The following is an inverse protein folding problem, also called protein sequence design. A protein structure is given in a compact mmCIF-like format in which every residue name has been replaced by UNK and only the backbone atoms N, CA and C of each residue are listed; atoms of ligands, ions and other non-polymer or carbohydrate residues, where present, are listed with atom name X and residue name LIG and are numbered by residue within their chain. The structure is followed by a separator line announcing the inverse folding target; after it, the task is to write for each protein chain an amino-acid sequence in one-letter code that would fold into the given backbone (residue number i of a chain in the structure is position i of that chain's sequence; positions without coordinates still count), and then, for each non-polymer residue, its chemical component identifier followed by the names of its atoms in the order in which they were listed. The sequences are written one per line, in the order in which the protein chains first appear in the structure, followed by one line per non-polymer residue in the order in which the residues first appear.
data_IF_535800597608
#
_entry.id   IF_535800597608
#
_cell.length_a   1.000
_cell.length_b   1.000
_cell.length_c   1.000
_cell.angle_alpha   90.00
_cell.angle_beta   90.00
_cell.angle_gamma   90.00
#
_symmetry.space_group_name_H-M   'P 1'
#
loop_
_entity.id
_entity.type
_entity.pdbx_description
1 polymer ?
#
# COMPACT_ATOMS: atom_id res chain seq x y z
N UNK A 1 29.68 9.03 2.81
CA UNK A 1 28.17 9.20 3.28
C UNK A 1 27.59 8.93 4.34
N UNK A 2 27.29 10.05 4.83
CA UNK A 2 26.73 9.01 6.45
C UNK A 2 24.93 7.90 6.54
N UNK A 3 24.57 7.09 6.53
CA UNK A 3 23.37 6.34 7.19
C UNK A 3 22.96 7.26 7.96
N UNK A 4 21.45 8.21 8.05
CA UNK A 4 21.24 8.92 9.11
C UNK A 4 20.17 7.41 9.44
N UNK A 5 20.12 6.79 10.88
CA UNK A 5 19.11 5.94 10.91
C UNK A 5 17.63 6.58 11.33
N UNK A 6 17.04 5.63 10.58
CA UNK A 6 15.61 6.27 10.38
C UNK A 6 15.13 6.84 11.88
N UNK A 7 14.28 7.71 12.42
CA UNK A 7 13.39 7.60 13.61
C UNK A 7 12.50 6.97 13.57
N UNK A 8 12.12 7.04 14.71
CA UNK A 8 10.90 6.08 15.66
C UNK A 8 9.48 6.34 14.52
N UNK A 9 9.80 7.69 14.36
CA UNK A 9 7.73 7.99 13.88
C UNK A 9 8.71 7.59 11.97
N UNK A 10 9.60 7.77 11.69
CA UNK A 10 9.91 7.92 10.10
C UNK A 10 9.63 6.30 9.89
N UNK A 11 10.04 5.11 10.39
CA UNK A 11 10.16 3.68 10.91
C UNK A 11 8.01 3.40 10.76
N UNK A 12 7.52 4.01 11.41
CA UNK A 12 6.47 3.51 11.77
C UNK A 12 5.31 3.81 9.71
N UNK A 13 6.02 5.34 9.10
CA UNK A 13 5.29 5.66 8.44
C UNK A 13 6.11 4.72 7.24
N UNK A 14 7.30 4.25 7.62
CA UNK A 14 7.71 3.00 6.66
C UNK A 14 7.03 2.09 6.68
N UNK A 15 7.03 1.48 7.84
CA UNK A 15 5.79 0.47 8.08
C UNK A 15 4.54 0.52 7.13
N UNK A 16 4.01 1.66 7.24
CA UNK A 16 2.52 1.81 6.52
C UNK A 16 2.45 1.59 4.97
N UNK A 17 3.52 2.40 4.60
CA UNK A 17 3.89 2.85 3.07
C UNK A 17 4.05 1.28 2.63
N UNK A 18 5.32 0.64 3.37
CA UNK A 18 5.48 -0.78 2.85
C UNK A 18 4.54 -1.80 2.75
N UNK A 19 3.17 -1.58 3.90
CA UNK A 19 2.27 -2.59 3.98
C UNK A 19 1.36 -2.14 2.81
N UNK A 20 0.86 -0.87 2.84
CA UNK A 20 0.47 -0.83 0.52
C UNK A 20 1.48 -1.19 -0.44
N UNK A 21 2.24 -0.92 -0.29
CA UNK A 21 3.31 -1.35 -1.70
C UNK A 21 2.93 -3.27 -1.36
N UNK A 22 2.96 -3.88 -0.53
CA UNK A 22 3.00 -5.11 -0.88
C UNK A 22 1.65 -5.89 -1.39
N UNK A 23 0.82 -4.67 -1.72
CA UNK A 23 -0.61 -4.86 -2.61
C UNK A 23 -0.30 -4.76 -3.33
N UNK A 24 0.73 -3.92 -4.17
CA UNK A 24 0.89 -3.92 -6.00
C UNK A 24 0.48 -4.84 -6.37
N UNK A 25 1.41 -6.69 -6.13
CA UNK A 25 1.48 -7.15 -7.20
C UNK A 25 -0.22 -8.03 -7.33
N UNK A 26 -1.16 -7.93 -6.51
CA UNK A 26 -2.50 -8.63 -6.37
C UNK A 26 -3.15 -7.57 -6.87
N UNK A 27 -2.55 -6.20 -6.99
CA UNK A 27 -3.67 -5.19 -7.49
C UNK A 27 -3.14 -4.96 -9.10
N UNK A 28 -2.03 -5.14 -10.07
CA UNK A 28 -2.02 -5.77 -10.95
C UNK A 28 -2.94 -7.06 -11.79
N UNK A 29 -3.60 -7.64 -11.06
CA UNK A 29 -4.28 -8.80 -11.46
C UNK A 29 -5.56 -8.30 -11.44
N UNK A 30 -6.15 -7.19 -11.26
CA UNK A 30 -7.90 -6.40 -10.91
C UNK A 30 -7.49 -5.47 -12.32
N UNK A 31 -8.61 -5.54 -13.16
CA UNK A 31 -8.52 -4.55 -14.34
C UNK A 31 -8.63 -3.35 -14.14
N UNK A 32 -9.53 -2.95 -12.88
CA UNK A 32 -9.62 -2.20 -12.23
C UNK A 32 -8.02 -1.31 -11.43
N UNK A 33 -7.07 -1.68 -11.65
CA UNK A 33 -6.53 -1.23 -10.79
C UNK A 33 -5.11 -0.15 -11.33
N UNK A 34 -5.57 0.22 -12.82
CA UNK A 34 -4.68 0.73 -13.19
C UNK A 34 -4.02 2.57 -12.62
N UNK A 35 -5.26 2.96 -12.28
CA UNK A 35 -5.41 3.94 -11.43
C UNK A 35 -4.35 3.92 -10.38
N UNK A 36 -5.01 3.25 -9.51
CA UNK A 36 -3.87 2.59 -8.14
C UNK A 36 -2.34 2.37 -8.43
N UNK A 37 -2.25 1.46 -9.31
CA UNK A 37 -0.61 1.28 -10.00
C UNK A 37 0.11 2.73 -10.37
N UNK A 38 -0.59 4.02 -10.54
CA UNK A 38 0.08 5.26 -10.78
C UNK A 38 1.04 5.45 -9.05
N UNK A 39 -0.51 5.53 -7.94
CA UNK A 39 0.14 5.77 -7.06
C UNK A 39 1.27 5.32 -6.07
N UNK A 40 1.07 3.96 -6.50
CA UNK A 40 2.16 3.37 -6.15
C UNK A 40 3.61 3.83 -6.76
N UNK A 41 3.70 4.18 -7.92
CA UNK A 41 5.29 4.50 -7.98
C UNK A 41 5.31 6.18 -7.74
N UNK A 42 4.00 6.62 -6.50
CA UNK A 42 4.36 8.21 -5.79
C UNK A 42 4.85 8.07 -4.40
N UNK A 43 4.46 6.62 -4.14
CA UNK A 43 4.42 5.94 -2.37
C UNK A 43 6.01 5.60 -2.56
N UNK A 44 6.45 4.96 -3.59
CA UNK A 44 7.84 4.60 -3.46
C UNK A 44 8.80 5.77 -3.79
N UNK A 45 8.75 6.76 -4.62
CA UNK A 45 9.36 7.96 -4.30
C UNK A 45 9.60 8.46 -3.11
N UNK A 46 8.10 8.51 -2.63
CA UNK A 46 8.40 9.29 -1.07
C UNK A 46 8.95 8.22 -0.33
N UNK A 47 8.74 7.37 -0.27
CA UNK A 47 9.48 6.03 0.72
C UNK A 47 10.96 6.65 1.10
N UNK A 48 11.51 7.14 -0.37
CA UNK A 48 13.19 6.96 -0.65
C UNK A 48 13.61 8.12 0.00
N UNK A 49 12.90 9.67 0.36
CA UNK A 49 13.30 10.70 0.87
C UNK A 49 12.83 10.67 2.36
N UNK A 50 12.12 9.71 2.91
CA UNK A 50 11.24 10.04 4.57
C UNK A 50 12.27 10.19 5.36
N UNK A 51 13.45 9.95 5.31
CA UNK A 51 14.47 10.27 6.63
C UNK A 51 14.84 11.53 6.49
N UNK A 52 14.60 12.53 5.19
CA UNK A 52 14.83 13.66 5.37
C UNK A 52 13.64 14.68 5.73
N UNK A 53 12.79 14.24 6.21
CA UNK A 53 11.47 14.64 6.31
C UNK A 53 11.42 14.78 7.82
N UNK A 54 10.40 15.87 8.43
CA UNK A 54 10.17 16.11 9.75
C UNK A 54 9.28 16.02 9.82
N UNK A 55 8.78 15.00 11.31
CA UNK A 55 7.69 13.95 11.53
C UNK A 55 7.83 14.20 12.46
N UNK A 56 6.32 14.79 13.09
CA UNK A 56 5.60 14.85 14.48
C UNK A 56 4.46 13.19 14.57
N UNK A 57 3.86 13.24 16.11
CA UNK A 57 2.75 11.89 16.44
C UNK A 57 1.74 12.08 15.05
N UNK A 58 0.97 13.17 15.51
CA UNK A 58 -0.04 13.06 14.15
C UNK A 58 0.29 13.70 13.15
N UNK A 59 1.25 14.19 12.54
CA UNK A 59 1.49 13.38 11.04
C UNK A 59 1.51 11.73 10.91
N UNK A 60 2.60 10.97 11.91
CA UNK A 60 2.17 9.62 11.73
C UNK A 60 0.54 8.49 12.11
N UNK A 61 -0.40 9.42 12.98
CA UNK A 61 -1.10 8.76 13.15
C UNK A 61 -2.50 8.84 12.04
N UNK A 62 -2.11 10.56 11.56
CA UNK A 62 -2.90 10.44 10.18
C UNK A 62 -2.53 9.54 9.00
N UNK A 63 -1.30 9.28 9.08
CA UNK A 63 -0.75 7.85 7.95
C UNK A 63 -1.64 6.81 7.80
N UNK A 64 -1.07 6.62 9.36
CA UNK A 64 -1.65 4.97 9.48
C UNK A 64 -2.97 4.99 9.48
N UNK A 65 -4.14 6.05 10.37
CA UNK A 65 -5.15 5.88 10.10
C UNK A 65 -5.65 5.82 8.82
N UNK A 66 -4.90 7.17 7.60
CA UNK A 66 -5.53 6.52 6.23
C UNK A 66 -4.94 5.36 5.89
N UNK A 67 -3.86 4.53 5.84
CA UNK A 67 -3.17 3.11 5.79
C UNK A 67 -4.19 1.68 5.88
N UNK A 68 -4.88 2.30 7.42
CA UNK A 68 -6.35 1.67 7.71
C UNK A 68 -7.55 1.58 7.60
N UNK A 69 -8.43 2.59 6.63
CA UNK A 69 -9.34 2.95 5.78
C UNK A 69 -8.67 2.52 4.36
N UNK A 70 -7.55 2.54 3.95
CA UNK A 70 -7.41 2.25 2.94
C UNK A 70 -7.38 0.25 2.62
N UNK A 71 -6.75 -0.19 3.27
CA UNK A 71 -6.76 -1.75 3.53
C UNK A 71 -8.10 -2.10 3.52
N UNK A 72 -9.23 -1.55 4.59
CA UNK A 72 -10.23 -1.58 4.32
C UNK A 72 -11.27 -1.57 3.24
N UNK A 73 -10.88 -0.38 2.60
CA UNK A 73 -11.53 -0.14 1.25
C UNK A 73 -11.44 -1.03 -0.10
N UNK A 74 -9.91 -1.71 0.52
CA UNK A 74 -9.44 -2.90 -0.86
C UNK A 74 -10.34 -3.96 -0.25
N UNK A 75 -10.87 -4.74 0.77
CA UNK A 75 -10.96 -5.64 0.96
C UNK A 75 -12.27 -6.25 0.12
N UNK A 76 -13.16 -5.19 -0.39
CA UNK A 76 -14.34 -5.31 -1.10
C UNK A 76 -13.61 -5.45 -2.58
N UNK A 77 -13.00 -5.01 -3.54
CA UNK A 77 -12.99 -5.03 -4.69
C UNK A 77 -11.94 -6.09 -4.51
N UNK A 78 -11.24 -6.59 -3.91
CA UNK A 78 -10.04 -7.72 -3.77
C UNK A 78 -11.24 -9.32 -3.55
N UNK A 79 -12.36 -9.21 -2.73
CA UNK A 79 -12.85 -10.45 -2.27
C UNK A 79 -13.78 -10.50 -4.31
N UNK A 80 -14.51 -9.51 -4.60
CA UNK A 80 -15.31 -9.82 -5.91
C UNK A 80 -14.48 -10.32 -7.17
N UNK A 81 -13.38 -9.73 -7.18
CA UNK A 81 -11.95 -10.15 -8.56
C UNK A 81 -11.83 -11.90 -8.05
N UNK A 82 -12.11 -12.23 -6.80
CA UNK A 82 -12.20 -13.68 -6.37
C UNK A 82 -13.77 -14.45 -6.75
N UNK A 83 -14.75 -13.77 -7.02
CA UNK A 83 -15.63 -14.42 -7.19
C UNK A 83 -16.50 -14.86 -8.56
N UNK A 84 -15.86 -13.72 -9.71
CA UNK A 84 -15.26 -13.90 -11.08
C UNK A 84 -14.78 -14.90 -11.69
N UNK A 85 -13.89 -15.64 -11.25
CA UNK A 85 -12.97 -16.78 -11.46
C UNK A 85 -14.11 -17.68 -11.93
N UNK A 86 -14.38 -18.34 -13.39
CA UNK A 86 -15.10 -19.41 -13.99
C UNK A 86 -15.08 -20.57 -12.95
N UNK A 87 -16.15 -21.26 -12.57
CA UNK A 87 -17.03 -22.30 -12.03
C UNK A 87 -17.28 -22.76 -13.01
N UNK A 88 -16.53 -23.64 -14.61
CA UNK A 88 -16.58 -24.49 -15.25
C UNK A 88 -15.59 -25.26 -15.58
N UNK A 89 -14.47 -26.01 -15.09
CA UNK A 89 -14.04 -27.13 -15.37
C UNK A 89 -14.39 -28.38 -15.05
N UNK A 90 -15.22 -29.26 -15.19
CA UNK A 90 -15.86 -30.09 -15.24
C UNK A 90 -15.40 -31.23 -16.65
N UNK A 91 -14.15 -31.16 -16.61
CA UNK A 91 -13.63 -32.37 -17.81
C UNK A 91 -13.93 -33.91 -17.05
N UNK A 92 -15.18 -34.39 -18.03
CA UNK A 92 -15.21 -35.58 -17.74
C UNK A 92 -14.46 -36.65 -18.39
#
# INVERSE_FOLDING_TARGET
MGYRKPSVLSARIINCLQTILELEPMLRSIDSGQLLLSEFKTLKAFLKEMDAIALDEDDVERIETATERFLQELRIPVARSRDDAPKNMTLQ
#
